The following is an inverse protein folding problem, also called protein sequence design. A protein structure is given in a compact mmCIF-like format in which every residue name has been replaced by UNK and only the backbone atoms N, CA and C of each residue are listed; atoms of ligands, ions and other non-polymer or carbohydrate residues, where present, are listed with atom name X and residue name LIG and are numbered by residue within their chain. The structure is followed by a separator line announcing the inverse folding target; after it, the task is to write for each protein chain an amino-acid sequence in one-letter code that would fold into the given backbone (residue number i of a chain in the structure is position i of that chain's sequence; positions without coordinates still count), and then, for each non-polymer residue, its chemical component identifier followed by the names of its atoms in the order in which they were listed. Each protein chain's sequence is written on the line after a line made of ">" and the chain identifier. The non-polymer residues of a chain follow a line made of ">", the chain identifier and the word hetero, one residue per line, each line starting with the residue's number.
data_IF_623890426404
#
_entry.id   IF_623890426404
#
_cell.length_a   1.000
_cell.length_b   1.000
_cell.length_c   1.000
_cell.angle_alpha   90.00
_cell.angle_beta   90.00
_cell.angle_gamma   90.00
#
_symmetry.space_group_name_H-M   'P 1'
#
loop_
_entity.id
_entity.type
_entity.pdbx_description
1 polymer ?
#
# COMPACT_ATOMS: atom_id res chain seq x y z
N UNK A 1 0.76 4.76 7.69
CA UNK A 1 -0.94 5.50 7.60
C UNK A 1 -0.61 6.76 7.57
N UNK A 2 -1.82 7.77 6.52
CA UNK A 2 -1.70 9.05 6.19
C UNK A 2 -2.96 9.66 6.87
N UNK A 3 -2.73 10.93 7.50
CA UNK A 3 -3.84 12.07 8.13
C UNK A 3 -3.68 12.54 6.69
N UNK A 4 -5.21 12.49 6.11
CA UNK A 4 -6.01 13.70 5.19
C UNK A 4 -6.39 14.80 5.29
N UNK A 5 -6.01 15.50 5.43
CA UNK A 5 -7.09 16.75 5.59
C UNK A 5 -7.63 17.55 3.83
N UNK A 6 -8.84 17.64 3.90
CA UNK A 6 -9.41 18.56 3.11
C UNK A 6 -10.22 19.48 2.69
N UNK A 7 -10.37 20.89 2.40
CA UNK A 7 -11.23 21.43 2.06
C UNK A 7 -12.59 21.00 1.24
N UNK A 8 -13.52 21.07 1.30
CA UNK A 8 -14.86 20.66 0.63
C UNK A 8 -16.22 21.83 0.42
N UNK A 9 -16.85 21.33 -0.54
CA UNK A 9 -18.31 21.76 -0.51
C UNK A 9 -19.12 21.28 0.36
N UNK A 10 -19.59 22.31 2.08
CA UNK A 10 -20.30 21.48 2.68
C UNK A 10 -21.79 21.09 2.07
N UNK A 11 -22.39 20.90 0.99
CA UNK A 11 -23.00 20.56 0.42
C UNK A 11 -22.95 18.78 -0.11
N UNK A 12 -21.82 18.60 -0.27
CA UNK A 12 -21.22 17.12 -0.60
C UNK A 12 -20.72 16.65 -0.07
N UNK A 13 -20.37 16.72 1.23
CA UNK A 13 -20.12 16.11 2.61
C UNK A 13 -20.90 14.68 2.94
N UNK A 14 -22.24 14.69 2.53
CA UNK A 14 -22.85 13.35 2.93
C UNK A 14 -22.63 12.53 1.78
N UNK A 15 -22.52 12.87 0.66
CA UNK A 15 -21.79 11.57 -0.60
C UNK A 15 -20.60 11.28 -0.26
N UNK A 16 -19.80 12.47 0.16
CA UNK A 16 -18.35 11.99 0.49
C UNK A 16 -18.00 11.11 1.62
N UNK A 17 -19.00 10.81 2.25
CA UNK A 17 -19.28 10.47 4.11
C UNK A 17 -20.02 8.75 3.16
N UNK A 18 -20.60 8.65 2.31
CA UNK A 18 -21.10 7.41 1.78
C UNK A 18 -19.80 6.59 1.03
N UNK A 19 -19.44 7.71 0.23
CA UNK A 19 -18.15 6.94 -0.44
C UNK A 19 -17.10 6.49 0.39
N UNK A 20 -16.26 7.17 1.09
CA UNK A 20 -15.47 6.91 1.78
C UNK A 20 -15.51 5.54 3.16
N UNK A 21 -16.59 5.28 3.53
CA UNK A 21 -17.36 4.67 4.29
C UNK A 21 -17.77 3.11 3.77
N UNK A 22 -17.69 3.15 1.93
CA UNK A 22 -17.70 2.33 1.48
C UNK A 22 -16.03 1.21 1.01
N UNK A 23 -15.60 1.96 1.09
CA UNK A 23 -13.84 1.72 1.57
C UNK A 23 -13.28 1.24 2.62
N UNK A 24 -13.78 1.64 3.64
CA UNK A 24 -13.71 1.00 4.96
C UNK A 24 -13.17 1.99 6.11
N UNK A 25 -13.18 3.22 5.24
CA UNK A 25 -12.73 4.18 6.26
C UNK A 25 -13.96 5.15 7.01
N UNK A 26 -13.44 6.15 8.01
CA UNK A 26 -14.17 7.04 8.20
C UNK A 26 -13.95 8.12 8.17
N UNK A 27 -14.57 9.68 8.37
CA UNK A 27 -14.43 10.67 8.81
C UNK A 27 -14.12 10.79 10.19
N UNK A 28 -13.15 11.63 10.91
CA UNK A 28 -12.83 12.03 11.97
C UNK A 28 -13.40 13.06 12.63
N UNK A 29 -12.80 14.39 12.05
CA UNK A 29 -13.14 15.10 11.95
C UNK A 29 -13.60 16.41 10.86
N UNK A 30 -14.98 17.12 11.15
CA UNK A 30 -15.26 18.05 10.15
C UNK A 30 -15.42 19.43 11.02
N UNK A 31 -14.97 20.51 10.07
CA UNK A 31 -15.19 21.99 10.69
C UNK A 31 -15.63 23.02 9.99
N UNK A 32 -16.69 23.70 10.31
CA UNK A 32 -16.81 24.68 8.79
C UNK A 32 -15.65 25.50 8.70
N UNK A 33 -15.19 26.12 7.83
CA UNK A 33 -14.65 27.75 7.41
C UNK A 33 -15.91 28.53 6.90
N UNK A 34 -15.60 29.41 7.63
CA UNK A 34 -16.37 30.66 7.57
C UNK A 34 -15.54 32.03 6.92
N UNK A 35 -14.31 31.81 7.32
CA UNK A 35 -13.52 32.40 6.04
C UNK A 35 -12.49 31.97 5.05
N UNK A 36 -12.89 32.27 3.88
CA UNK A 36 -12.61 31.55 2.45
C UNK A 36 -12.80 32.33 1.57
N UNK A 37 -11.50 32.74 0.35
CA UNK A 37 -11.26 33.20 -1.16
C UNK A 37 -11.98 32.79 -2.34
N UNK A 38 -12.52 31.23 -1.45
CA UNK A 38 -13.16 30.59 -3.00
C UNK A 38 -15.01 31.35 -2.89
N UNK A 39 -15.21 32.00 -4.37
CA UNK A 39 -16.33 32.67 -4.35
C UNK A 39 -17.11 31.37 -5.91
N UNK A 40 -18.36 31.97 -5.99
CA UNK A 40 -18.65 30.83 -7.03
C UNK A 40 -19.28 32.42 -7.61
N UNK A 41 -19.21 32.29 -9.18
CA UNK A 41 -19.99 33.26 -10.20
C UNK A 41 -21.46 33.10 -9.35
N UNK A 42 -21.91 34.21 -9.77
CA UNK A 42 -23.44 34.10 -9.64
C UNK A 42 -23.79 34.49 -10.78
N UNK A 43 -24.55 33.90 -11.28
CA UNK A 43 -25.41 34.12 -12.96
C UNK A 43 -26.58 34.99 -12.59
N UNK A 44 -27.00 35.80 -12.50
CA UNK A 44 -27.98 36.60 -11.89
C UNK A 44 -28.25 37.77 -11.91
N UNK A 45 -28.82 38.65 -12.63
CA UNK A 45 -28.82 40.46 -12.63
C UNK A 45 -29.23 40.38 -11.56
N UNK A 46 -29.49 40.16 -10.32
CA UNK A 46 -29.89 41.44 -8.98
C UNK A 46 -29.18 42.55 -8.88
N UNK A 47 -29.82 43.65 -9.04
CA UNK A 47 -29.78 44.67 -9.01
C UNK A 47 -28.90 44.85 -7.58
N UNK A 48 -27.72 45.50 -7.45
CA UNK A 48 -26.76 45.56 -6.33
C UNK A 48 -25.98 44.37 -5.87
N UNK A 49 -25.12 43.10 -6.50
CA UNK A 49 -25.07 42.40 -6.88
C UNK A 49 -23.40 42.38 -7.00
N UNK A 50 -22.21 42.04 -6.32
CA UNK A 50 -20.90 41.57 -6.50
C UNK A 50 -20.66 40.85 -7.77
N UNK A 51 -22.03 39.77 -8.06
CA UNK A 51 -21.75 38.65 -8.83
C UNK A 51 -20.78 37.56 -8.46
N UNK A 52 -20.49 37.64 -7.03
CA UNK A 52 -20.03 36.60 -6.77
C UNK A 52 -20.49 36.27 -5.55
N UNK A 53 -20.69 34.79 -5.29
CA UNK A 53 -21.58 34.18 -4.29
C UNK A 53 -20.48 33.41 -2.95
N UNK A 54 -20.50 33.46 -2.18
CA UNK A 54 -20.10 32.94 -0.83
C UNK A 54 -20.33 31.24 -0.57
N UNK A 55 -19.08 30.52 -0.83
CA UNK A 55 -19.36 28.94 -0.82
C UNK A 55 -19.50 28.46 0.66
N UNK A 56 -20.90 27.75 1.08
CA UNK A 56 -20.24 27.51 2.44
C UNK A 56 -19.55 26.26 2.17
N UNK A 57 -17.80 26.16 2.87
CA UNK A 57 -17.17 25.21 3.03
C UNK A 57 -16.54 24.79 4.45
N UNK A 58 -16.32 23.06 4.44
CA UNK A 58 -15.73 22.63 5.47
C UNK A 58 -14.81 21.81 5.32
N UNK A 59 -13.38 22.08 6.37
CA UNK A 59 -12.74 20.97 6.62
C UNK A 59 -13.09 19.41 7.31
N UNK A 60 -12.61 18.47 6.08
CA UNK A 60 -12.58 17.39 6.62
C UNK A 60 -10.85 16.82 7.27
N UNK A 61 -11.58 15.57 8.08
CA UNK A 61 -9.92 14.98 8.49
C UNK A 61 -10.38 13.54 8.77
N UNK A 62 -9.33 13.42 8.20
CA UNK A 62 -9.61 11.48 8.26
C UNK A 62 -8.38 10.87 8.09
N UNK A 63 -8.02 9.64 8.72
CA UNK A 63 -6.62 8.97 8.68
C UNK A 63 -6.99 7.96 8.36
N UNK A 64 -5.79 7.69 7.40
CA UNK A 64 -6.41 5.79 6.48
C UNK A 64 -5.30 5.09 6.70
N UNK A 65 -4.94 4.53 6.00
CA UNK A 65 -3.70 3.20 5.54
C UNK A 65 -2.87 3.69 4.43
N UNK A 66 -1.61 3.71 4.25
CA UNK A 66 -1.18 4.35 3.32
C UNK A 66 -1.36 3.76 1.66
N UNK A 67 -2.02 2.17 2.36
CA UNK A 67 -2.59 1.45 0.59
C UNK A 67 -3.74 2.04 0.24
N UNK A 68 -4.64 2.43 0.81
CA UNK A 68 -5.84 2.97 0.71
C UNK A 68 -5.60 4.92 0.56
N UNK A 69 -4.40 5.32 0.86
CA UNK A 69 -4.93 6.83 1.28
C UNK A 69 -4.76 7.34 -0.44
N UNK A 70 -4.75 6.81 -1.26
CA UNK A 70 -4.77 7.25 -2.92
C UNK A 70 -5.97 7.11 -3.22
N UNK A 71 -6.82 5.75 -3.26
CA UNK A 71 -8.23 6.07 -3.39
C UNK A 71 -8.96 7.03 -2.76
N UNK A 72 -8.95 7.13 -1.19
CA UNK A 72 -9.62 8.19 -0.68
C UNK A 72 -8.92 9.51 -1.32
N UNK A 73 -8.19 10.12 -1.24
CA UNK A 73 -7.68 11.09 -2.65
C UNK A 73 -8.45 11.25 -3.35
N UNK A 74 -8.56 10.37 -4.70
CA UNK A 74 -9.45 10.05 -5.82
C UNK A 74 -10.66 10.62 -5.51
N UNK A 75 -11.43 9.75 -4.76
CA UNK A 75 -12.91 9.96 -4.00
C UNK A 75 -13.14 11.45 -3.12
N UNK A 76 -12.24 11.99 -2.57
CA UNK A 76 -12.60 13.39 -2.21
C UNK A 76 -12.21 14.42 -3.50
N UNK A 77 -11.25 13.92 -4.25
CA UNK A 77 -10.93 15.25 -5.27
C UNK A 77 -12.14 15.01 -6.33
N UNK A 78 -12.37 14.06 -6.58
CA UNK A 78 -14.12 13.83 -7.97
C UNK A 78 -15.15 14.30 -7.01
N UNK A 79 -15.50 14.33 -5.57
CA UNK A 79 -16.76 14.42 -5.37
C UNK A 79 -16.50 15.83 -4.01
N UNK A 80 -15.52 16.48 -3.97
CA UNK A 80 -15.39 17.71 -3.40
C UNK A 80 -15.97 18.65 -3.81
N UNK A 81 -16.48 18.99 -4.92
CA UNK A 81 -17.12 19.84 -5.85
C UNK A 81 -16.40 21.34 -5.64
N UNK A 82 -14.67 21.50 -5.47
CA UNK A 82 -14.23 22.27 -5.78
C UNK A 82 -13.21 22.27 -6.81
N UNK A 83 -12.99 23.00 -7.70
CA UNK A 83 -12.00 22.76 -8.99
C UNK A 83 -10.86 23.31 -8.95
N UNK A 84 -9.80 22.53 -9.48
CA UNK A 84 -8.70 22.58 -9.11
C UNK A 84 -8.23 24.04 -9.32
N UNK A 85 -8.97 24.94 -10.73
CA UNK A 85 -9.04 26.38 -10.42
C UNK A 85 -9.24 27.32 -9.56
N UNK A 86 -10.02 26.92 -8.82
CA UNK A 86 -10.61 27.35 -7.68
C UNK A 86 -9.54 27.20 -6.44
N UNK A 87 -8.84 26.84 -6.35
CA UNK A 87 -7.45 26.45 -4.78
C UNK A 87 -8.12 25.31 -4.20
N UNK A 88 -8.47 24.55 -5.06
CA UNK A 88 -8.89 23.24 -4.41
C UNK A 88 -7.46 22.72 -3.74
N UNK A 89 -7.27 22.06 -2.26
CA UNK A 89 -5.96 21.51 -1.92
C UNK A 89 -6.14 20.60 -1.12
N UNK A 90 -5.65 19.33 -1.50
CA UNK A 90 -5.70 18.14 -0.60
C UNK A 90 -4.37 18.34 0.15
N UNK A 91 -4.17 18.10 1.68
CA UNK A 91 -3.28 18.14 2.31
C UNK A 91 -3.07 16.40 2.38
N UNK A 92 -2.17 16.28 3.28
CA UNK A 92 -1.27 14.86 3.52
C UNK A 92 -0.86 15.01 4.04
N UNK A 93 0.01 14.42 5.33
CA UNK A 93 0.24 14.36 6.62
C UNK A 93 0.83 12.67 6.75
N UNK A 94 1.77 12.44 7.23
CA UNK A 94 2.58 11.33 7.36
C UNK A 94 2.22 11.26 9.35
N UNK A 95 1.25 9.95 9.37
CA UNK A 95 1.25 9.37 10.93
C UNK A 95 2.03 8.58 11.25
N UNK A 96 2.63 8.58 12.29
CA UNK A 96 3.33 7.56 13.29
C UNK A 96 2.56 6.63 13.73
N UNK A 97 1.63 6.81 14.38
CA UNK A 97 1.05 5.85 15.11
C UNK A 97 -0.41 6.40 15.34
N UNK A 98 -1.14 5.71 15.91
CA UNK A 98 -2.80 5.50 16.57
C UNK A 98 -2.58 5.02 17.72
N UNK A 99 -3.44 5.80 18.86
CA UNK A 99 -3.53 5.11 20.19
C UNK A 99 -4.50 4.96 20.52
N UNK A 100 -5.61 4.01 20.84
CA UNK A 100 -6.71 3.69 21.14
C UNK A 100 -6.23 4.16 22.42
N UNK A 101 -7.46 5.18 23.03
CA UNK A 101 -7.53 5.74 24.21
C UNK A 101 -7.76 4.64 25.43
N UNK A 102 -8.70 3.70 25.07
CA UNK A 102 -9.25 2.55 26.23
C UNK A 102 -7.91 1.86 26.48
N UNK A 103 -7.28 1.34 25.40
CA UNK A 103 -6.28 -0.22 25.54
C UNK A 103 -5.24 0.34 25.91
N UNK A 104 -5.23 1.92 25.49
CA UNK A 104 -3.36 2.98 25.23
C UNK A 104 -2.39 1.37 24.25
N UNK A 105 -3.03 1.22 23.46
CA UNK A 105 -2.33 0.34 22.62
C UNK A 105 -1.75 1.42 21.35
N UNK A 106 -0.74 1.23 20.77
CA UNK A 106 -0.71 2.04 19.80
C UNK A 106 -0.52 1.09 18.44
N UNK A 107 -1.33 1.60 17.37
CA UNK A 107 -0.89 0.82 16.27
C UNK A 107 -0.40 1.55 15.16
N UNK A 108 0.82 1.17 14.51
CA UNK A 108 1.70 1.54 14.14
C UNK A 108 1.51 0.90 12.72
N UNK A 109 1.65 1.64 11.08
CA UNK A 109 1.77 0.93 10.38
C UNK A 109 3.38 0.77 9.75
N UNK A 110 3.73 -0.42 10.30
CA UNK A 110 4.77 -0.56 9.91
C UNK A 110 4.83 -0.88 8.42
N UNK A 111 6.09 -0.11 7.84
CA UNK A 111 5.87 -0.18 6.41
C UNK A 111 6.37 -1.57 6.30
N UNK A 112 5.09 -1.99 5.16
CA UNK A 112 5.30 -3.19 4.79
C UNK A 112 6.45 -3.20 3.96
N UNK A 113 7.42 -3.49 4.38
CA UNK A 113 9.10 -3.03 3.76
C UNK A 113 8.96 -3.18 2.10
N UNK A 114 8.85 -1.90 1.40
CA UNK A 114 8.34 -2.05 0.12
C UNK A 114 9.15 -3.09 -0.45
N UNK A 115 8.88 -4.19 -1.31
CA UNK A 115 9.69 -4.79 -1.99
C UNK A 115 10.46 -4.22 -2.97
N UNK A 116 11.98 -4.05 -2.52
CA UNK A 116 12.63 -2.92 -2.51
C UNK A 116 12.49 -3.28 -4.14
N UNK A 117 12.26 -2.10 -4.82
CA UNK A 117 12.33 -1.62 -6.11
C UNK A 117 13.99 -2.37 -6.85
N UNK A 118 14.22 -3.74 -6.22
CA UNK A 118 15.96 -4.72 -7.24
C UNK A 118 15.67 -3.87 -8.49
N UNK A 119 16.28 -3.12 -9.08
CA UNK A 119 16.75 -3.43 -10.04
C UNK A 119 16.08 -4.56 -11.48
N UNK A 120 15.08 -4.77 -11.83
CA UNK A 120 14.73 -5.11 -12.86
C UNK A 120 15.13 -6.66 -12.90
N UNK A 121 15.01 -7.44 -11.76
CA UNK A 121 15.42 -8.59 -11.05
C UNK A 121 15.09 -9.54 -13.13
N UNK A 122 16.53 -10.00 -13.73
CA UNK A 122 16.52 -10.59 -14.91
C UNK A 122 15.98 -11.95 -14.87
N UNK A 123 15.60 -12.53 -13.45
CA UNK A 123 14.63 -13.70 -13.44
C UNK A 123 13.57 -14.03 -13.92
N UNK A 124 13.13 -15.27 -14.85
CA UNK A 124 11.72 -15.17 -15.36
C UNK A 124 10.67 -15.67 -14.07
N UNK A 125 9.59 -15.35 -14.52
CA UNK A 125 8.35 -15.26 -13.64
C UNK A 125 8.90 -16.81 -12.55
N UNK A 126 8.70 -17.54 -13.27
CA UNK A 126 9.19 -19.04 -12.26
C UNK A 126 9.88 -18.80 -11.34
N UNK A 127 11.39 -18.90 -11.59
CA UNK A 127 12.27 -18.16 -10.66
C UNK A 127 12.08 -17.36 -9.88
N UNK A 128 11.49 -16.43 -9.94
CA UNK A 128 11.34 -15.48 -9.09
C UNK A 128 10.11 -16.31 -7.96
N UNK A 129 8.93 -16.85 -8.28
CA UNK A 129 8.10 -17.61 -7.53
C UNK A 129 8.98 -18.56 -6.63
N UNK A 130 9.74 -19.32 -7.88
CA UNK A 130 10.54 -20.94 -6.62
C UNK A 130 11.35 -19.33 -5.34
N UNK A 131 11.88 -18.78 -6.02
CA UNK A 131 12.81 -17.60 -4.76
C UNK A 131 12.05 -17.54 -3.78
N UNK A 132 10.73 -16.51 -4.18
CA UNK A 132 10.33 -16.24 -3.01
C UNK A 132 9.83 -17.55 -1.58
N UNK A 133 9.35 -18.89 -2.48
CA UNK A 133 8.99 -20.26 -2.07
C UNK A 133 10.25 -20.61 -1.24
N UNK A 134 11.20 -20.78 -1.71
CA UNK A 134 12.32 -20.62 -0.74
C UNK A 134 12.57 -19.73 0.62
N UNK A 135 12.91 -17.94 -0.08
CA UNK A 135 12.51 -17.32 0.88
C UNK A 135 11.37 -17.20 2.08
N UNK A 136 10.21 -17.61 1.99
CA UNK A 136 9.05 -18.14 2.92
C UNK A 136 9.69 -18.98 3.58
N UNK A 137 9.97 -20.46 3.35
CA UNK A 137 10.70 -21.96 3.65
C UNK A 137 11.51 -21.65 4.75
N UNK A 138 12.42 -20.66 4.39
CA UNK A 138 13.91 -20.08 4.95
C UNK A 138 13.53 -19.71 6.63
N UNK A 139 12.59 -18.66 6.59
CA UNK A 139 12.27 -17.61 7.70
C UNK A 139 11.32 -18.43 8.25
N UNK A 140 10.47 -19.23 7.83
CA UNK A 140 9.59 -20.14 8.90
C UNK A 140 10.30 -21.36 9.75
N UNK A 141 11.61 -21.17 9.50
CA UNK A 141 12.31 -22.65 9.79
C UNK A 141 13.84 -22.21 10.18
N UNK A 142 13.86 -20.78 10.53
CA UNK A 142 15.43 -20.07 10.54
C UNK A 142 15.89 -21.02 12.00
N UNK A 143 15.38 -20.51 13.04
CA UNK A 143 15.80 -21.23 14.12
C UNK A 143 16.08 -23.02 14.20
N UNK A 144 15.17 -23.43 13.81
CA UNK A 144 15.96 -24.76 13.34
C UNK A 144 17.24 -25.22 12.46
N UNK A 145 17.02 -24.38 11.12
CA UNK A 145 18.04 -24.48 10.43
C UNK A 145 19.44 -24.21 11.27
N UNK A 146 19.58 -23.16 12.06
CA UNK A 146 20.58 -22.61 12.58
C UNK A 146 21.05 -23.73 13.94
N UNK A 147 20.10 -24.28 14.21
CA UNK A 147 20.55 -25.18 15.40
C UNK A 147 21.02 -26.29 14.77
N UNK A 148 20.22 -27.08 14.09
CA UNK A 148 19.82 -28.46 13.49
C UNK A 148 21.05 -28.41 12.46
N UNK A 149 21.56 -27.30 11.37
CA UNK A 149 21.82 -27.60 10.35
C UNK A 149 23.35 -26.06 10.00
N UNK A 150 23.31 -26.09 11.19
CA UNK A 150 24.65 -24.51 11.35
C UNK A 150 24.18 -23.54 10.26
N UNK A 151 23.01 -23.41 9.68
CA UNK A 151 22.75 -22.94 8.30
C UNK A 151 23.01 -21.46 9.07
N UNK A 152 23.69 -20.14 8.62
CA UNK A 152 23.68 -19.22 9.32
C UNK A 152 22.92 -17.78 8.63
N UNK A 153 23.03 -18.14 7.12
CA UNK A 153 22.09 -17.32 6.12
C UNK A 153 21.34 -17.68 5.00
N UNK A 154 20.82 -16.96 4.53
CA UNK A 154 20.00 -17.66 3.12
C UNK A 154 20.70 -18.12 2.00
N UNK A 155 21.80 -17.09 1.88
CA UNK A 155 22.94 -18.02 1.02
C UNK A 155 23.26 -18.90 1.16
N UNK A 156 23.55 -19.51 2.39
CA UNK A 156 24.08 -20.85 2.63
C UNK A 156 23.11 -21.54 2.77
N UNK A 157 21.76 -21.52 3.15
CA UNK A 157 20.51 -22.46 2.97
C UNK A 157 20.31 -22.76 1.37
N UNK A 158 20.48 -21.81 0.67
CA UNK A 158 20.10 -22.13 -1.01
C UNK A 158 21.34 -22.95 -1.53
N UNK A 159 22.80 -22.46 -0.78
CA UNK A 159 23.74 -23.54 -1.15
C UNK A 159 23.40 -24.98 -0.78
N UNK A 160 23.08 -25.34 0.39
CA UNK A 160 22.91 -26.67 1.15
C UNK A 160 21.58 -27.23 0.30
N UNK A 161 20.70 -26.81 0.02
CA UNK A 161 19.70 -27.24 -0.97
C UNK A 161 19.99 -27.66 -2.26
N UNK A 162 20.81 -26.65 -2.58
CA UNK A 162 21.00 -26.94 -4.34
C UNK A 162 22.60 -28.28 -4.31
N UNK A 163 23.57 -28.19 -3.10
CA UNK A 163 24.46 -29.22 -2.84
C UNK A 163 23.93 -30.65 -2.53
N UNK A 164 22.96 -30.62 -1.94
CA UNK A 164 21.79 -32.05 -1.62
C UNK A 164 21.30 -32.34 -2.84
N UNK A 165 20.53 -31.60 -3.73
CA UNK A 165 19.84 -31.97 -5.20
C UNK A 165 20.99 -32.40 -5.73
N UNK A 166 21.98 -31.91 -5.98
CA UNK A 166 23.30 -32.31 -7.25
C UNK A 166 23.72 -33.25 -6.86
N UNK A 167 23.56 -33.79 -5.41
CA UNK A 167 23.78 -35.28 -4.96
C UNK A 167 22.81 -36.57 -5.82
N UNK A 168 21.86 -35.89 -5.33
CA UNK A 168 20.54 -36.82 -5.73
C UNK A 168 20.64 -36.78 -7.52
N UNK A 169 20.94 -36.07 -8.16
CA UNK A 169 21.08 -35.83 -9.88
C UNK A 169 22.27 -36.42 -10.08
N UNK A 170 23.39 -36.46 -9.11
CA UNK A 170 24.56 -37.47 -10.25
C UNK A 170 24.46 -39.05 -9.81
N UNK A 171 23.54 -39.04 -8.61
CA UNK A 171 23.09 -40.97 -7.92
C UNK A 171 22.02 -40.93 -9.24
N UNK A 172 21.57 -40.65 -9.52
CA UNK A 172 20.17 -40.22 -10.99
C UNK A 172 20.74 -40.47 -12.57
N UNK A 173 21.68 -40.22 -12.74
CA UNK A 173 22.93 -39.86 -13.49
C UNK A 173 23.20 -41.16 -14.02
N UNK A 174 24.27 -41.04 -12.38
CA UNK A 174 24.63 -42.89 -12.73
C UNK A 174 23.71 -44.19 -12.82
N UNK A 175 22.74 -44.03 -12.45
CA UNK A 175 22.26 -45.11 -12.14
C UNK A 175 21.33 -45.34 -13.79
N UNK A 176 20.94 -44.11 -14.31
CA UNK A 176 20.44 -43.98 -15.67
C UNK A 176 21.40 -44.78 -16.84
N UNK A 177 22.74 -44.94 -16.50
CA UNK A 177 23.65 -45.92 -17.37
C UNK A 177 23.51 -47.37 -16.71
N UNK A 178 22.29 -47.94 -16.74
CA UNK A 178 22.33 -49.14 -17.26
C UNK A 178 21.39 -49.61 -18.55
N UNK A 179 21.99 -50.85 -19.21
CA UNK A 179 21.02 -51.60 -20.15
C UNK A 179 20.99 -51.29 -21.90
N UNK A 180 21.49 -50.28 -22.29
CA UNK A 180 22.40 -50.10 -23.49
C UNK A 180 23.39 -50.04 -24.08
N UNK A 181 24.59 -49.96 -23.34
CA UNK A 181 25.98 -49.73 -23.71
C UNK A 181 26.40 -51.29 -23.33
N UNK A 182 25.70 -52.17 -24.16
CA UNK A 182 26.07 -53.30 -24.55
C UNK A 182 25.85 -53.74 -25.80
N UNK A 183 26.28 -52.69 -26.49
CA UNK A 183 26.01 -53.29 -28.01
C UNK A 183 26.78 -52.44 -29.27
N UNK A 184 27.72 -51.76 -29.40
CA UNK A 184 28.27 -51.50 -30.97
C UNK A 184 29.68 -52.04 -31.19
N UNK A 185 30.26 -52.80 -31.60
CA UNK A 185 31.19 -53.26 -32.14
C UNK A 185 32.28 -51.82 -32.36
#
# INVERSE_FOLDING_TARGET
>A
MKKIEAIIRSQNFANIKAQISKVGSYIIAKHNISNSEIYEKQSGSRLGSTGLKSVPLVKIELVVPDLEAKDVIKIISASSGIKPSDGGKIFVSEMTEIVDMATLEGEKELETAEQSNTKRSRLVPLQKYTLLKVEEFYEQNKESLQANYKIKSFSDFVNFCILQHLAIFEEKTRSHKSVYDLNTV
#
